data_IF_540769441196
#
_entry.id   IF_540769441196
#
_cell.length_a   1.000
_cell.length_b   1.000
_cell.length_c   1.000
_cell.angle_alpha   90.00
_cell.angle_beta   90.00
_cell.angle_gamma   90.00
#
_symmetry.space_group_name_H-M   'P 1'
#
loop_
_entity.id
_entity.type
_entity.pdbx_description
1 polymer ?
#
# COMPACT_ATOMS: atom_id res chain seq x y z
N UNK A 1 -8.54 -10.10 -7.15
CA UNK A 1 -8.95 -9.21 -8.03
C UNK A 1 -8.02 -8.42 -6.40
N UNK A 2 -7.29 -6.42 -7.01
CA UNK A 2 -6.97 -5.41 -6.06
C UNK A 2 -8.35 -5.18 -4.98
N UNK A 3 -9.69 -5.43 -5.40
CA UNK A 3 -10.55 -5.01 -4.22
C UNK A 3 -10.11 -6.22 -3.25
N UNK A 4 -10.52 -7.04 -3.60
CA UNK A 4 -10.20 -8.30 -2.47
C UNK A 4 -9.07 -7.84 -1.53
N UNK A 5 -8.22 -8.22 -1.60
CA UNK A 5 -6.63 -7.46 -1.19
C UNK A 5 -6.95 -6.11 0.15
N UNK A 6 -7.72 -4.88 -0.97
CA UNK A 6 -8.57 -3.90 0.23
C UNK A 6 -9.27 -4.40 1.43
N UNK A 7 -10.29 -5.58 0.36
CA UNK A 7 -11.53 -5.66 2.20
C UNK A 7 -10.83 -6.69 2.21
N UNK A 8 -10.44 -7.50 2.64
CA UNK A 8 -9.81 -8.31 3.63
C UNK A 8 -9.07 -7.54 4.58
N UNK A 9 -7.77 -6.41 4.18
CA UNK A 9 -6.86 -6.11 5.03
C UNK A 9 -8.35 -4.93 5.51
N UNK A 10 -8.73 -4.41 5.16
CA UNK A 10 -9.71 -2.96 5.89
C UNK A 10 -10.63 -3.80 6.88
N UNK A 11 -11.34 -5.17 6.85
CA UNK A 11 -11.59 -6.27 7.72
C UNK A 11 -10.68 -6.69 8.88
N UNK A 12 -9.65 -6.89 8.48
CA UNK A 12 -8.74 -7.33 9.45
C UNK A 12 -8.93 -6.79 10.97
N UNK A 13 -8.37 -7.49 11.99
CA UNK A 13 -7.66 -6.80 13.22
C UNK A 13 -6.71 -5.91 13.27
N UNK A 14 -6.27 -5.20 14.18
CA UNK A 14 -4.92 -4.49 14.23
C UNK A 14 -4.04 -4.93 15.28
N UNK A 15 -4.86 -5.81 16.18
CA UNK A 15 -3.92 -5.91 17.43
C UNK A 15 -3.34 -7.67 17.32
N UNK A 16 -3.76 -8.71 16.12
CA UNK A 16 -3.60 -10.06 16.31
C UNK A 16 -4.11 -10.41 14.69
N UNK A 17 -3.45 -10.95 13.84
CA UNK A 17 -3.52 -11.57 13.07
C UNK A 17 -4.92 -12.55 12.70
N UNK A 18 -5.80 -12.41 11.79
CA UNK A 18 -6.73 -12.61 11.30
C UNK A 18 -6.71 -13.55 9.52
N UNK A 19 -7.24 -14.50 9.47
CA UNK A 19 -6.58 -15.13 7.83
C UNK A 19 -5.86 -14.69 7.04
N UNK A 20 -4.46 -14.33 8.06
CA UNK A 20 -3.58 -14.42 7.63
C UNK A 20 -3.05 -13.09 7.05
N UNK A 21 -3.99 -12.07 7.28
CA UNK A 21 -3.55 -10.31 7.81
C UNK A 21 -3.97 -9.95 9.35
N UNK A 22 -2.49 -8.54 9.34
CA UNK A 22 -3.09 -7.77 10.23
C UNK A 22 -3.20 -6.80 9.48
N UNK A 23 -4.18 -5.72 10.17
CA UNK A 23 -4.40 -4.11 9.46
C UNK A 23 -3.43 -3.37 9.95
N UNK A 24 -2.64 -2.82 9.42
CA UNK A 24 -1.66 -1.75 9.95
C UNK A 24 -2.71 -0.40 9.81
N UNK A 25 -2.49 0.57 10.92
CA UNK A 25 -3.00 2.00 10.58
C UNK A 25 -2.38 3.19 10.57
N UNK A 26 -1.00 2.89 10.92
CA UNK A 26 -0.16 4.11 10.80
C UNK A 26 1.44 3.67 9.80
N UNK A 27 1.15 5.25 8.95
CA UNK A 27 2.58 4.86 7.88
C UNK A 27 3.80 4.66 8.52
N UNK A 28 4.22 4.81 9.84
CA UNK A 28 5.49 4.70 10.51
C UNK A 28 5.43 3.27 10.81
N UNK A 29 4.96 2.60 11.27
CA UNK A 29 4.35 1.04 11.44
C UNK A 29 4.87 -0.20 10.00
N UNK A 30 4.43 0.52 8.88
CA UNK A 30 5.04 0.07 7.61
C UNK A 30 6.20 -0.72 7.08
N UNK A 31 6.63 -1.60 6.94
CA UNK A 31 7.81 -2.35 7.08
C UNK A 31 8.35 -2.90 5.43
N UNK A 32 8.82 -3.41 4.83
CA UNK A 32 9.12 -4.08 3.62
C UNK A 32 8.70 -5.33 3.50
N UNK A 33 8.22 -5.94 2.54
CA UNK A 33 7.11 -6.92 2.32
C UNK A 33 5.25 -6.62 2.77
N UNK A 34 5.06 -5.57 3.48
CA UNK A 34 3.72 -5.06 3.64
C UNK A 34 2.90 -4.39 2.60
N UNK A 35 1.44 -4.79 2.30
CA UNK A 35 1.02 -4.63 1.70
C UNK A 35 0.22 -3.15 1.35
N UNK A 36 0.03 -2.81 0.45
CA UNK A 36 -1.04 -1.58 0.22
C UNK A 36 -1.60 -1.75 -0.81
N UNK A 37 -3.12 -1.72 -0.33
CA UNK A 37 -4.08 -2.24 -1.99
C UNK A 37 -5.17 -0.68 -1.70
N UNK A 38 -5.44 -0.32 -2.78
CA UNK A 38 -6.61 0.52 -2.88
C UNK A 38 -7.67 0.39 -3.75
N UNK A 39 -8.93 0.33 -3.89
CA UNK A 39 -9.79 0.51 -4.82
C UNK A 39 -9.41 1.45 -5.90
N UNK A 40 -9.76 0.86 -7.12
CA UNK A 40 -9.66 1.95 -8.18
C UNK A 40 -10.40 3.50 -8.21
N UNK A 41 -10.08 4.43 -7.75
CA UNK A 41 -10.83 5.35 -7.62
C UNK A 41 -11.86 6.03 -8.59
N UNK A 42 -12.91 6.42 -8.01
CA UNK A 42 -14.32 7.05 -9.05
C UNK A 42 -14.18 7.74 -9.90
N UNK A 43 -12.45 8.29 -10.08
CA UNK A 43 -12.81 9.63 -11.38
C UNK A 43 -11.86 9.24 -12.31
N UNK A 44 -11.21 7.64 -12.14
CA UNK A 44 -10.31 6.82 -13.26
C UNK A 44 -12.03 5.92 -13.68
N UNK A 45 -11.63 5.97 -15.20
CA UNK A 45 -12.22 5.11 -15.82
C UNK A 45 -11.60 3.75 -16.40
N UNK A 46 -11.22 2.58 -16.19
CA UNK A 46 -10.61 1.65 -16.22
C UNK A 46 -11.88 0.00 -15.95
N UNK A 47 -11.10 -0.37 -16.44
CA UNK A 47 -11.74 -2.16 -15.85
C UNK A 47 -11.18 -2.75 -14.86
N UNK A 48 -9.53 -2.00 -14.29
CA UNK A 48 -9.17 -3.02 -12.82
C UNK A 48 -9.90 -2.53 -11.81
N UNK A 49 -9.94 -3.35 -10.75
CA UNK A 49 -10.61 -3.06 -9.62
C UNK A 49 -9.75 -1.96 -8.39
N UNK A 50 -8.67 -1.78 -9.02
CA UNK A 50 -8.07 -1.11 -7.90
C UNK A 50 -6.37 -1.50 -7.92
N UNK A 51 -5.40 -1.47 -7.33
CA UNK A 51 -4.05 -1.84 -7.12
C UNK A 51 -3.08 -2.37 -5.89
N UNK A 52 -2.68 -3.01 -6.54
CA UNK A 52 -2.00 -3.96 -5.20
C UNK A 52 -0.29 -3.42 -4.74
N UNK A 53 0.27 -3.05 -4.05
CA UNK A 53 1.56 -2.76 -4.81
C UNK A 53 2.48 -3.50 -2.98
N UNK A 54 3.55 -3.80 -2.71
CA UNK A 54 4.41 -3.88 -1.79
C UNK A 54 5.39 -3.11 -1.68
N UNK A 55 5.17 -2.89 -0.22
CA UNK A 55 6.14 -1.39 0.40
C UNK A 55 8.00 -2.48 0.15
N UNK A 56 8.81 -1.55 -0.12
CA UNK A 56 9.98 -2.11 -0.21
C UNK A 56 11.24 -1.40 0.98
N UNK A 57 10.82 -0.20 1.05
CA UNK A 57 10.96 0.34 2.38
C UNK A 57 10.71 0.82 3.32
N UNK A 58 10.96 1.75 4.83
CA UNK A 58 10.02 2.27 5.64
C UNK A 58 9.58 3.37 4.88
N UNK A 59 8.46 3.98 5.28
CA UNK A 59 7.96 5.30 4.93
C UNK A 59 8.71 5.94 5.28
N UNK A 60 9.16 7.26 4.39
CA UNK A 60 9.89 8.94 4.83
C UNK A 60 8.72 9.63 4.82
N UNK A 61 8.40 10.23 6.24
CA UNK A 61 7.70 11.49 6.24
C UNK A 61 7.96 12.52 5.69
N UNK A 62 7.26 13.36 4.74
CA UNK A 62 7.75 14.41 4.38
C UNK A 62 7.31 16.01 4.41
N UNK A 63 6.36 15.91 5.62
CA UNK A 63 5.63 16.94 6.17
C UNK A 63 6.15 16.86 7.87
N UNK A 64 5.84 18.15 8.28
CA UNK A 64 5.67 18.52 10.01
C UNK A 64 4.31 17.61 10.43
N UNK A 65 3.46 17.79 9.50
CA UNK A 65 1.60 17.77 10.30
C UNK A 65 2.18 16.65 10.38
N UNK A 66 2.86 15.08 9.45
CA UNK A 66 2.64 13.85 9.56
C UNK A 66 1.54 13.66 8.52
N UNK A 67 1.42 14.14 7.63
CA UNK A 67 -0.09 14.02 6.72
C UNK A 67 0.73 13.56 5.41
N UNK A 68 1.70 13.18 4.89
CA UNK A 68 2.37 12.98 3.67
C UNK A 68 3.66 12.20 3.88
N UNK A 69 3.46 11.03 2.91
CA UNK A 69 4.54 10.25 3.48
C UNK A 69 4.70 9.33 2.02
N UNK A 70 6.35 9.36 1.68
CA UNK A 70 7.18 8.66 0.39
C UNK A 70 7.47 7.32 0.68
N UNK A 71 6.61 6.64 -0.09
CA UNK A 71 6.34 5.22 0.17
C UNK A 71 7.35 4.76 -1.35
N UNK A 72 8.40 3.42 -1.07
CA UNK A 72 9.00 3.18 -2.20
C UNK A 72 7.93 1.40 -2.06
N UNK A 73 7.99 1.31 -3.31
CA UNK A 73 6.53 0.36 -3.75
C UNK A 73 7.71 -0.62 -4.66
N UNK A 74 7.23 -1.70 -4.57
CA UNK A 74 7.14 -3.25 -5.83
C UNK A 74 5.87 -3.08 -6.05
N UNK A 75 5.39 -3.24 -8.03
CA UNK A 75 4.30 -3.54 -8.30
C UNK A 75 4.10 -3.83 -9.85
N UNK A 76 3.19 -3.99 -9.77
CA UNK A 76 3.01 -4.34 -11.84
C UNK A 76 1.93 -3.01 -12.04
N UNK A 77 2.20 -2.08 -13.00
CA UNK A 77 1.66 -1.24 -13.72
C UNK A 77 1.78 -0.92 -15.11
N UNK A 78 0.88 -0.22 -15.72
CA UNK A 78 0.94 0.13 -17.23
C UNK A 78 1.12 1.84 -17.35
N UNK A 79 1.39 2.54 -15.96
CA UNK A 79 1.59 3.90 -15.57
C UNK A 79 2.73 3.75 -14.54
N UNK A 80 4.20 4.20 -15.04
CA UNK A 80 5.49 4.06 -14.33
C UNK A 80 5.32 5.38 -13.08
N UNK A 81 5.60 4.91 -11.63
CA UNK A 81 5.79 6.22 -10.49
C UNK A 81 6.71 7.15 -10.58
N UNK A 82 7.31 7.84 -9.86
CA UNK A 82 8.57 8.91 -9.61
C UNK A 82 9.35 8.06 -9.69
N UNK A 83 10.83 8.36 -9.92
CA UNK A 83 12.09 7.02 -9.63
C UNK A 83 11.72 5.81 -9.85
N UNK A 84 10.98 5.57 -11.11
CA UNK A 84 10.17 4.43 -11.32
C UNK A 84 12.26 3.58 -12.36
N UNK A 85 11.81 2.19 -11.97
CA UNK A 85 13.26 1.23 -12.20
C UNK A 85 13.08 1.02 -13.52
N UNK A 86 11.35 0.97 -14.17
CA UNK A 86 10.88 0.86 -15.60
C UNK A 86 11.75 1.10 -16.72
N UNK A 87 12.25 0.95 -17.97
CA UNK A 87 12.93 2.16 -19.01
C UNK A 87 11.46 2.57 -19.09
N UNK A 88 12.21 3.96 -19.96
CA UNK A 88 10.90 5.10 -20.51
C UNK A 88 10.15 4.31 -21.80
N UNK A 89 11.22 3.61 -22.73
CA UNK A 89 10.53 2.72 -23.81
C UNK A 89 9.80 1.60 -23.47
N UNK A 90 9.99 0.85 -22.04
CA UNK A 90 8.92 -0.34 -21.48
C UNK A 90 8.32 0.42 -19.89
N UNK A 91 7.33 1.01 -20.27
CA UNK A 91 6.89 1.88 -18.90
C UNK A 91 6.02 0.77 -18.34
N UNK A 92 5.80 -0.29 -18.46
CA UNK A 92 5.01 -1.19 -17.91
C UNK A 92 5.20 -2.64 -17.52
N UNK A 93 4.91 -3.38 -16.90
CA UNK A 93 4.62 -4.46 -16.01
C UNK A 93 5.62 -4.31 -14.82
N UNK A 94 6.13 -5.16 -14.36
CA UNK A 94 6.89 -5.15 -13.01
C UNK A 94 8.20 -4.32 -12.97
N UNK A 95 8.54 -3.84 -11.86
CA UNK A 95 8.99 -2.46 -11.29
C UNK A 95 9.04 -2.15 -9.90
N UNK A 96 10.08 -0.76 -10.02
CA UNK A 96 10.09 -0.60 -8.61
C UNK A 96 9.65 1.25 -8.60
N UNK A 97 8.79 1.71 -8.03
CA UNK A 97 8.33 3.19 -7.66
C UNK A 97 8.52 3.93 -6.18
N UNK A 98 8.11 5.08 -6.83
CA UNK A 98 8.00 6.30 -5.17
C UNK A 98 6.62 6.53 -5.31
N UNK A 99 5.47 6.04 -4.21
CA UNK A 99 4.17 6.89 -4.42
C UNK A 99 4.46 7.98 -3.03
N UNK A 100 3.63 9.24 -3.62
CA UNK A 100 3.32 10.11 -2.49
C UNK A 100 2.00 9.23 -1.57
N UNK A 101 1.75 8.59 -0.16
CA UNK A 101 0.40 8.66 0.26
C UNK A 101 -0.35 9.65 1.24
N UNK A 102 -1.27 9.77 1.35
CA UNK A 102 -1.69 11.04 1.92
C UNK A 102 -3.40 10.15 3.29
N UNK A 103 -2.99 11.32 4.29
CA UNK A 103 -3.33 10.84 5.40
C UNK A 103 -3.91 12.19 6.33
N UNK A 104 -5.56 11.72 6.38
CA UNK A 104 -6.04 13.73 6.59
C UNK A 104 -5.68 13.29 8.36
N UNK A 105 -5.89 12.66 8.59
CA UNK A 105 -5.68 12.91 10.67
C UNK A 105 -4.68 11.20 10.84
N UNK A 106 -3.33 11.45 11.56
CA UNK A 106 -2.58 10.84 12.25
C UNK A 106 -3.03 9.65 12.95
N UNK A 107 -2.52 8.37 12.44
CA UNK A 107 -3.46 7.18 12.93
C UNK A 107 -4.62 6.52 11.93
N UNK A 108 -4.77 7.35 10.99
CA UNK A 108 -5.72 6.93 9.87
C UNK A 108 -5.29 6.36 8.49
N UNK A 109 -6.40 5.46 8.08
CA UNK A 109 -5.83 5.38 6.68
C UNK A 109 -5.31 5.99 6.03
N UNK A 110 -4.36 5.89 4.62
CA UNK A 110 -4.75 7.36 4.19
C UNK A 110 -5.63 6.87 2.86
N UNK A 111 -6.07 8.19 2.53
CA UNK A 111 -7.04 8.57 1.78
C UNK A 111 -6.53 9.15 0.12
N UNK A 112 -5.54 9.16 -0.01
CA UNK A 112 -4.91 9.39 -1.26
C UNK A 112 -3.93 9.17 -1.70
N UNK A 113 -3.29 9.21 -3.06
CA UNK A 113 -2.02 9.10 -3.85
C UNK A 113 -1.56 10.16 -4.71
N UNK A 114 0.03 10.34 -4.83
CA UNK A 114 -0.10 11.04 -5.57
C UNK A 114 1.17 10.63 -6.53
N UNK A 115 1.60 11.10 -7.58
CA UNK A 115 2.60 10.95 -8.28
C UNK A 115 4.48 11.47 -7.70
N UNK A 116 5.20 11.03 -7.50
CA UNK A 116 6.90 11.12 -6.78
C UNK A 116 7.12 12.43 -7.16
N UNK A 117 7.35 13.37 -6.78
CA UNK A 117 7.80 15.15 -7.15
C UNK A 117 7.04 15.83 -7.05
N UNK A 118 5.64 15.71 -6.92
CA UNK A 118 4.55 16.69 -6.79
C UNK A 118 3.85 16.62 -5.07
N UNK A 119 4.94 16.95 -4.54
CA UNK A 119 4.48 16.68 -2.79
C UNK A 119 3.33 17.40 -2.53
N UNK A 120 2.81 18.26 -2.96
CA UNK A 120 1.48 18.87 -2.79
C UNK A 120 0.41 18.62 -3.54
N UNK A 121 0.39 17.38 -5.00
CA UNK A 121 -0.69 17.12 -5.30
C UNK A 121 -1.10 16.49 -4.91
N UNK A 122 -2.51 16.08 -4.55
CA UNK A 122 -3.40 14.97 -4.82
C UNK A 122 -3.90 14.49 -5.89
N UNK A 123 -3.02 13.18 -6.60
CA UNK A 123 -3.85 13.15 -7.92
C UNK A 123 -5.28 12.24 -7.72
N UNK A 124 -4.93 11.33 -6.75
CA UNK A 124 -6.26 10.53 -7.05
C UNK A 124 -6.72 10.32 -5.24
N UNK A 125 -7.69 10.18 -4.86
CA UNK A 125 -8.52 10.30 -3.40
C UNK A 125 -9.44 8.70 -4.08
N UNK A 126 -8.89 7.98 -2.62
CA UNK A 126 -9.36 6.83 -2.56
C UNK A 126 -8.98 6.09 -1.21
N UNK A 127 -9.82 5.33 -0.34
CA UNK A 127 -9.57 4.79 0.72
C UNK A 127 -8.14 3.80 0.21
N UNK A 128 -7.36 3.13 1.21
CA UNK A 128 -6.31 2.94 0.96
C UNK A 128 -5.85 2.18 1.87
N UNK A 129 -5.72 0.67 2.35
CA UNK A 129 -5.65 -0.24 3.23
C UNK A 129 -4.04 -0.92 3.22
N UNK A 130 -3.65 -0.81 4.39
CA UNK A 130 -2.44 -1.10 4.84
C UNK A 130 -2.20 -2.09 5.47
N UNK A 131 -1.66 -3.36 5.12
CA UNK A 131 -2.08 -5.00 5.22
C UNK A 131 -0.61 -5.87 5.89
N UNK A 132 -0.30 -6.35 6.85
CA UNK A 132 0.81 -7.07 6.94
C UNK A 132 0.39 -8.71 6.72
N UNK A 133 0.68 -9.85 5.72
CA UNK A 133 0.83 -10.89 5.82
C UNK A 133 1.61 -11.47 6.70
N UNK A 134 0.81 -12.69 7.49
CA UNK A 134 0.89 -12.99 8.71
C UNK A 134 1.16 -14.93 8.72
N UNK A 135 2.09 -15.44 8.78
CA UNK A 135 1.84 -16.62 8.78
C UNK A 135 0.84 -17.34 9.50
N UNK A 136 -0.03 -18.21 9.21
CA UNK A 136 -0.66 -18.90 10.36
C UNK A 136 -0.07 -19.29 11.24
N UNK A 137 -0.65 -19.32 12.47
CA UNK A 137 0.02 -19.53 13.88
C UNK A 137 0.21 -21.17 13.97
N UNK A 138 1.30 -21.40 13.90
CA UNK A 138 1.82 -22.90 14.08
C UNK A 138 0.69 -23.84 14.80
N UNK A 139 0.41 -24.88 13.76
CA UNK A 139 -1.03 -25.43 14.85
C UNK A 139 0.05 -26.03 16.21
N UNK A 140 -0.60 -26.43 17.36
CA UNK A 140 0.19 -27.10 18.83
C UNK A 140 0.14 -28.68 18.12
N UNK A 141 -0.12 -29.71 16.99
CA UNK A 141 -0.17 -30.36 16.72
C UNK A 141 1.22 -31.03 16.24
N UNK A 142 2.43 -30.41 15.57
CA UNK A 142 3.61 -30.73 15.41
C UNK A 142 4.23 -30.75 16.81
N UNK A 143 4.48 -30.64 17.80
CA UNK A 143 5.29 -30.98 18.90
C UNK A 143 4.95 -32.21 19.99
N UNK A 144 5.10 -33.54 19.11
CA UNK A 144 5.00 -34.90 19.66
C UNK A 144 5.12 -35.43 18.95
N UNK A 145 6.54 -35.86 18.59
CA UNK A 145 6.89 -37.61 19.61
C UNK A 145 8.91 -36.71 19.36
#
# INVERSE_FOLDING_TARGET
>A
MASDFHDVITASPVDHPRDGWLRITRMQDLRPGDVIAWRRPPTVVSRNTGHVAFVQEAPRRIDPEGRRWLVRIADATSIPHGNDTRPRQHPSGFGYGTLTLFVETQGADPTAYGWYGLNTRIDFRTHIALGRGCAPAASRRDRGV
#
